data_IF_124729786196
#
_entry.id   IF_124729786196
#
_cell.length_a   1.000
_cell.length_b   1.000
_cell.length_c   1.000
_cell.angle_alpha   90.00
_cell.angle_beta   90.00
_cell.angle_gamma   90.00
#
_symmetry.space_group_name_H-M   'P 1'
#
loop_
_entity.id
_entity.type
_entity.pdbx_description
1 polymer ?
#
# COMPACT_ATOMS: atom_id res chain seq x y z
N UNK A 1 16.20 1.39 17.54
CA UNK A 1 16.77 2.39 16.93
C UNK A 1 15.85 4.12 17.37
N UNK A 2 16.64 4.58 17.70
CA UNK A 2 15.84 6.36 18.46
C UNK A 2 15.15 6.70 16.62
N UNK A 3 13.50 6.61 17.15
CA UNK A 3 12.98 7.50 15.71
C UNK A 3 13.49 8.84 15.67
N UNK A 4 13.53 9.29 14.93
CA UNK A 4 13.85 10.80 14.73
C UNK A 4 13.72 11.71 15.29
N UNK A 5 14.21 12.19 15.96
CA UNK A 5 13.78 13.33 16.89
C UNK A 5 12.66 12.88 18.54
N UNK A 6 12.43 11.20 18.67
CA UNK A 6 11.45 11.00 19.40
C UNK A 6 12.61 10.47 20.72
N UNK A 7 12.01 10.50 21.24
CA UNK A 7 12.31 9.63 22.68
C UNK A 7 12.47 8.39 22.85
N UNK A 8 12.06 7.67 22.04
CA UNK A 8 11.82 5.97 22.06
C UNK A 8 12.63 5.47 21.17
N UNK A 9 13.13 4.29 21.39
CA UNK A 9 13.47 3.52 20.90
C UNK A 9 12.30 2.15 20.20
N UNK A 10 12.65 2.12 19.01
CA UNK A 10 12.10 0.61 18.35
C UNK A 10 13.19 -0.29 18.01
N UNK A 11 12.83 -1.39 18.02
CA UNK A 11 13.20 -2.67 17.28
C UNK A 11 12.55 -2.78 16.04
N UNK A 12 13.89 -2.61 15.25
CA UNK A 12 13.85 -2.84 13.54
C UNK A 12 13.65 -4.03 13.37
N UNK A 13 12.39 -5.04 13.40
CA UNK A 13 12.62 -6.48 13.10
C UNK A 13 13.37 -6.77 11.31
N UNK A 14 14.75 -6.86 11.72
CA UNK A 14 15.26 -7.63 10.11
C UNK A 14 15.00 -8.27 9.90
N UNK A 15 14.40 -9.09 8.51
CA UNK A 15 14.35 -10.19 8.34
C UNK A 15 15.03 -10.72 7.05
N UNK A 16 16.80 -10.64 7.78
CA UNK A 16 17.99 -11.22 7.53
C UNK A 16 18.21 -12.46 8.70
N UNK A 17 18.71 -13.27 7.83
CA UNK A 17 18.94 -14.55 8.86
C UNK A 17 20.24 -14.00 9.48
N UNK A 18 20.38 -14.66 10.74
CA UNK A 18 21.04 -14.02 11.88
C UNK A 18 22.72 -13.87 11.22
N UNK A 19 23.16 -12.48 11.23
CA UNK A 19 24.22 -12.26 11.26
C UNK A 19 23.99 -10.39 11.20
N UNK A 20 25.00 -9.58 11.84
CA UNK A 20 26.44 -10.13 12.34
C UNK A 20 25.88 -10.85 13.63
N UNK A 21 27.55 -10.67 14.11
CA UNK A 21 27.45 -11.31 15.51
C UNK A 21 27.71 -10.18 16.50
N UNK A 22 27.90 -10.26 17.90
CA UNK A 22 27.59 -8.78 18.87
C UNK A 22 27.67 -7.75 18.91
N UNK A 23 29.10 -7.44 18.05
CA UNK A 23 29.97 -6.13 18.14
C UNK A 23 29.31 -5.32 16.84
N UNK A 24 28.29 -5.68 15.93
CA UNK A 24 28.00 -4.23 14.77
C UNK A 24 26.94 -3.46 14.88
N UNK A 25 27.53 -2.57 15.06
CA UNK A 25 26.36 -0.66 15.32
C UNK A 25 25.26 -0.93 14.08
N UNK A 26 24.43 -0.49 14.13
CA UNK A 26 23.44 -0.07 13.49
C UNK A 26 23.66 0.66 12.27
N UNK A 27 24.41 1.68 12.34
CA UNK A 27 25.31 2.53 11.31
C UNK A 27 25.94 1.51 10.57
N UNK A 28 26.77 0.76 10.96
CA UNK A 28 27.29 -0.42 10.09
C UNK A 28 26.63 -1.33 9.66
N UNK A 29 25.37 -1.66 10.28
CA UNK A 29 24.99 -2.64 9.42
C UNK A 29 24.18 -1.90 8.39
N UNK A 30 23.36 -0.72 8.75
CA UNK A 30 22.83 0.20 7.65
C UNK A 30 23.63 0.85 6.42
N UNK A 31 25.11 1.03 6.58
CA UNK A 31 25.91 0.86 5.55
C UNK A 31 26.09 -0.15 4.82
N UNK A 32 26.25 -1.45 5.68
CA UNK A 32 26.70 -2.71 4.62
C UNK A 32 25.24 -3.23 4.04
N UNK A 33 23.91 -3.17 4.04
CA UNK A 33 22.80 -2.75 3.62
C UNK A 33 22.58 -2.06 2.22
N UNK A 34 22.72 -0.85 2.62
CA UNK A 34 23.04 -0.25 1.34
C UNK A 34 24.13 -0.30 0.04
N UNK A 35 25.12 -0.58 0.50
CA UNK A 35 26.41 -1.05 0.01
C UNK A 35 25.69 -2.84 -1.00
N UNK A 36 25.22 -3.58 -0.16
CA UNK A 36 25.33 -4.68 -0.83
C UNK A 36 23.90 -4.95 -1.45
N UNK A 37 22.57 -4.63 -0.81
CA UNK A 37 20.98 -4.90 -1.47
C UNK A 37 20.40 -3.33 -1.73
N UNK A 38 21.37 -2.13 -1.54
CA UNK A 38 20.86 -0.80 -2.37
C UNK A 38 19.92 0.00 -1.14
N UNK A 39 19.45 0.86 -1.06
CA UNK A 39 18.29 1.82 -0.28
C UNK A 39 17.04 1.70 -0.55
N UNK A 40 16.33 1.85 0.83
CA UNK A 40 15.34 1.64 0.43
C UNK A 40 14.43 2.96 0.39
N UNK A 41 13.47 2.94 -0.64
CA UNK A 41 12.57 4.46 -1.24
C UNK A 41 12.07 5.03 -0.03
N UNK A 42 12.66 4.57 0.76
CA UNK A 42 11.38 5.70 2.41
C UNK A 42 12.10 6.20 3.03
N UNK A 43 13.00 5.89 3.90
CA UNK A 43 13.96 5.80 4.91
C UNK A 43 15.03 5.09 5.17
N UNK A 44 16.00 5.51 6.30
CA UNK A 44 17.04 4.56 6.54
C UNK A 44 17.00 3.36 7.58
N UNK A 45 15.27 4.21 8.47
CA UNK A 45 14.52 2.61 9.20
C UNK A 45 14.22 1.82 7.72
N UNK A 46 13.48 1.92 6.91
CA UNK A 46 13.05 0.95 6.10
C UNK A 46 13.89 0.38 5.41
N UNK A 47 15.03 0.81 5.07
CA UNK A 47 16.40 0.24 4.64
C UNK A 47 17.04 -0.86 5.77
N UNK A 48 16.78 -0.50 7.28
CA UNK A 48 17.59 -1.04 8.49
C UNK A 48 17.15 -2.83 8.37
N UNK A 49 15.44 -2.72 7.74
CA UNK A 49 14.69 -4.08 7.28
C UNK A 49 15.06 -4.86 6.75
N UNK A 50 16.15 -4.29 5.83
CA UNK A 50 16.74 -5.63 4.95
C UNK A 50 15.91 -5.93 3.91
N UNK A 51 16.34 -7.04 2.97
CA UNK A 51 15.60 -7.59 1.58
C UNK A 51 14.12 -8.31 1.91
N UNK A 52 13.43 -8.40 0.67
CA UNK A 52 12.80 -9.09 0.63
C UNK A 52 10.79 -8.98 1.29
N UNK A 53 11.26 -7.14 2.02
CA UNK A 53 10.13 -7.28 2.46
C UNK A 53 8.58 -7.20 1.97
N UNK A 54 7.72 -7.58 2.86
CA UNK A 54 6.20 -7.21 2.55
C UNK A 54 5.83 -5.90 3.08
N UNK A 55 4.89 -4.84 2.40
CA UNK A 55 4.72 -3.94 2.40
C UNK A 55 3.81 -3.69 1.89
N UNK A 56 2.68 -2.64 3.44
CA UNK A 56 1.34 -1.75 2.89
C UNK A 56 1.62 -0.31 3.13
N UNK A 57 1.14 0.30 1.64
CA UNK A 57 1.87 1.46 1.62
C UNK A 57 0.83 2.10 1.01
N UNK A 58 0.52 3.60 2.10
CA UNK A 58 -0.51 4.42 2.49
C UNK A 58 0.02 5.97 2.12
N UNK A 59 -0.39 7.02 1.37
CA UNK A 59 -0.06 8.12 1.04
C UNK A 59 -0.91 8.87 2.46
N UNK A 60 -0.56 10.07 3.44
CA UNK A 60 -1.04 10.55 4.16
C UNK A 60 -0.99 12.27 3.98
N UNK A 61 -2.15 12.49 3.85
CA UNK A 61 -2.31 13.97 3.04
C UNK A 61 -3.62 14.72 3.55
N UNK A 62 -3.58 16.15 3.23
CA UNK A 62 -4.24 17.26 3.53
C UNK A 62 -4.49 17.67 4.56
N UNK A 63 -5.49 18.89 5.00
CA UNK A 63 -4.93 19.79 6.13
C UNK A 63 -4.87 18.62 8.08
N UNK A 64 -3.92 18.73 8.54
CA UNK A 64 -3.21 17.31 9.41
C UNK A 64 -3.87 18.73 10.85
N UNK A 65 -5.05 17.45 11.40
CA UNK A 65 -5.66 16.22 11.21
C UNK A 65 -6.49 16.03 10.21
N UNK A 66 -6.16 15.62 9.13
CA UNK A 66 -7.13 15.02 8.03
C UNK A 66 -7.90 13.55 8.07
N UNK A 67 -8.86 13.48 7.42
CA UNK A 67 -9.05 11.91 7.77
C UNK A 67 -8.14 10.47 7.23
N UNK A 68 -7.42 11.05 6.26
CA UNK A 68 -6.21 10.12 6.09
C UNK A 68 -5.17 10.18 7.38
N UNK A 69 -5.33 11.22 8.11
CA UNK A 69 -4.35 10.91 9.87
C UNK A 69 -5.25 10.11 10.41
N UNK A 70 -6.35 10.21 10.38
CA UNK A 70 -7.50 9.46 11.58
C UNK A 70 -7.42 8.16 11.20
N UNK A 71 -7.54 7.58 9.72
CA UNK A 71 -7.78 6.45 9.35
C UNK A 71 -6.11 5.82 9.42
N UNK A 72 -4.92 6.43 9.18
CA UNK A 72 -3.44 6.23 9.64
C UNK A 72 -3.67 5.02 11.35
N UNK A 73 -3.88 6.09 12.08
CA UNK A 73 -3.86 5.07 13.21
C UNK A 73 -5.19 3.96 13.53
N UNK A 74 -5.78 3.79 12.98
CA UNK A 74 -6.68 2.69 13.29
C UNK A 74 -6.02 1.23 12.49
N UNK A 75 -4.86 1.54 10.86
CA UNK A 75 -4.38 0.86 10.20
C UNK A 75 -3.52 0.44 10.81
N UNK A 76 -3.20 1.16 11.29
CA UNK A 76 -1.49 0.79 12.42
C UNK A 76 -1.86 0.12 13.20
N UNK A 77 -2.65 -0.21 13.86
CA UNK A 77 -3.77 -1.04 14.77
C UNK A 77 -4.32 -1.91 14.06
N UNK A 78 -4.72 -2.25 13.36
CA UNK A 78 -5.42 -3.46 12.32
C UNK A 78 -4.14 -4.44 11.78
N UNK A 79 -3.45 -3.47 10.65
CA UNK A 79 -2.64 -4.14 9.61
C UNK A 79 -2.08 -5.50 10.66
N UNK A 80 -0.90 -5.12 11.35
CA UNK A 80 -0.10 -6.13 12.32
C UNK A 80 -1.28 -7.62 12.43
N UNK A 81 -2.56 -7.35 12.60
CA UNK A 81 -3.34 -8.93 12.55
C UNK A 81 -3.86 -9.61 11.30
N UNK A 82 -4.12 -8.45 10.49
CA UNK A 82 -4.44 -8.84 9.19
C UNK A 82 -3.71 -8.85 8.31
N UNK A 83 -2.10 -8.87 8.28
CA UNK A 83 -0.93 -8.93 7.38
C UNK A 83 0.06 -9.19 8.52
N UNK A 84 0.26 -10.23 9.45
CA UNK A 84 1.78 -10.40 10.20
C UNK A 84 2.45 -10.72 9.39
N UNK A 85 3.45 -9.71 10.06
CA UNK A 85 5.33 -9.82 9.58
C UNK A 85 5.26 -9.06 8.37
N UNK A 86 4.14 -8.21 7.97
CA UNK A 86 4.13 -7.24 6.29
C UNK A 86 4.50 -5.79 7.64
N UNK A 87 5.44 -4.86 6.76
CA UNK A 87 5.71 -3.30 7.40
C UNK A 87 4.24 -2.91 6.77
N UNK A 88 4.36 -1.55 7.82
CA UNK A 88 3.67 -0.32 6.77
C UNK A 88 4.16 0.83 6.54
N UNK A 89 3.95 1.69 5.53
CA UNK A 89 4.94 2.59 4.98
C UNK A 89 3.51 3.74 4.79
N UNK A 90 4.38 4.62 5.77
CA UNK A 90 3.06 6.39 5.63
C UNK A 90 3.79 7.40 4.84
N UNK A 91 3.19 7.22 3.28
CA UNK A 91 4.43 8.57 3.10
C UNK A 91 3.35 10.20 3.62
N UNK A 92 4.24 10.94 3.99
CA UNK A 92 3.58 12.07 4.68
C UNK A 92 4.56 13.23 4.28
N UNK A 93 3.69 14.85 4.58
CA UNK A 93 4.37 15.85 4.70
C UNK A 93 4.42 16.37 5.68
N UNK A 94 3.87 15.63 6.46
CA UNK A 94 4.21 16.53 8.34
C UNK A 94 6.04 17.23 8.59
N UNK A 95 5.65 18.21 9.17
CA UNK A 95 7.23 18.51 9.56
C UNK A 95 7.54 18.56 11.17
N UNK A 96 8.64 18.11 11.10
CA UNK A 96 8.90 17.34 12.42
C UNK A 96 8.92 18.80 13.45
N UNK A 97 9.50 19.58 12.62
CA UNK A 97 10.10 21.18 13.68
C UNK A 97 8.36 21.74 13.87
N UNK A 98 7.29 21.34 14.15
CA UNK A 98 6.33 21.24 14.45
C UNK A 98 5.96 20.66 15.37
N UNK A 99 5.34 21.03 16.69
CA UNK A 99 5.51 20.05 18.11
C UNK A 99 4.47 19.17 17.78
N UNK A 100 3.16 19.40 17.22
CA UNK A 100 2.28 18.78 16.81
C UNK A 100 2.78 17.22 16.02
N UNK A 101 3.06 17.78 15.14
CA UNK A 101 3.25 16.85 14.01
C UNK A 101 4.33 16.11 14.80
N UNK A 102 4.80 16.23 15.03
CA UNK A 102 6.57 15.40 15.96
C UNK A 102 5.66 14.54 17.11
N UNK A 103 4.79 15.30 17.62
CA UNK A 103 4.45 14.07 18.67
C UNK A 103 3.38 12.95 18.46
N UNK A 104 2.43 13.38 16.89
CA UNK A 104 1.83 12.42 16.19
C UNK A 104 3.06 11.65 15.96
N UNK A 105 3.82 11.81 15.12
CA UNK A 105 4.62 10.62 14.39
C UNK A 105 6.03 10.01 15.54
N UNK A 106 5.76 10.66 16.68
CA UNK A 106 6.75 9.71 17.55
C UNK A 106 5.23 9.00 18.25
N UNK A 107 4.13 9.09 18.53
CA UNK A 107 3.54 8.68 19.51
C UNK A 107 2.87 7.04 18.12
N UNK A 108 2.62 7.27 17.03
CA UNK A 108 2.82 5.96 16.13
C UNK A 108 3.77 5.44 15.69
N UNK A 109 5.01 5.68 16.17
CA UNK A 109 6.22 4.90 15.62
C UNK A 109 6.87 4.43 17.03
N UNK A 110 6.60 5.36 17.95
CA UNK A 110 6.68 4.38 18.82
C UNK A 110 6.31 3.03 19.64
N UNK A 111 4.21 3.40 19.01
CA UNK A 111 3.78 1.62 19.25
C UNK A 111 3.80 1.07 18.07
N UNK A 112 4.30 1.38 17.12
CA UNK A 112 4.28 -0.07 16.34
C UNK A 112 5.72 0.29 15.85
N UNK A 113 6.26 -0.91 15.89
CA UNK A 113 7.60 -1.12 15.20
C UNK A 113 7.56 -1.80 13.40
N UNK A 114 6.25 -2.31 13.17
CA UNK A 114 6.26 -2.57 11.65
C UNK A 114 6.04 -1.09 11.00
N UNK A 115 5.68 0.31 11.15
CA UNK A 115 5.57 0.75 10.74
C UNK A 115 7.15 2.12 10.37
N UNK A 116 7.29 2.33 9.20
CA UNK A 116 7.77 3.02 9.09
C UNK A 116 7.56 4.63 7.84
N UNK A 117 7.97 5.88 8.39
CA UNK A 117 7.40 7.02 8.63
C UNK A 117 8.21 7.46 7.28
N UNK A 118 7.40 7.73 6.33
CA UNK A 118 8.26 8.04 4.52
C UNK A 118 7.78 9.62 4.28
N UNK A 119 9.01 10.81 4.90
CA UNK A 119 8.58 12.03 4.63
C UNK A 119 8.90 12.22 3.41
N UNK A 120 7.96 12.78 2.69
CA UNK A 120 7.98 13.10 1.30
C UNK A 120 8.85 14.07 0.18
N UNK A 121 9.64 14.98 1.64
CA UNK A 121 10.40 15.76 1.16
C UNK A 121 11.42 15.32 1.16
N UNK A 122 12.08 14.13 1.97
CA UNK A 122 13.49 13.65 2.20
C UNK A 122 13.29 12.53 2.09
N UNK A 123 13.01 11.63 1.02
CA UNK A 123 12.81 10.13 0.68
C UNK A 123 14.12 9.75 0.29
N UNK A 124 14.68 8.60 0.85
CA UNK A 124 15.96 7.71 0.31
C UNK A 124 15.57 7.32 -1.13
N UNK A 125 17.22 6.28 -1.48
CA UNK A 125 16.92 5.45 -2.74
C UNK A 125 16.96 6.59 -4.04
N UNK A 126 16.98 7.87 -3.55
CA UNK A 126 17.34 8.56 -5.14
C UNK A 126 15.71 9.39 -5.13
N UNK A 127 15.02 9.37 -4.41
CA UNK A 127 13.46 9.88 -4.91
C UNK A 127 13.19 10.84 -4.21
N UNK A 128 14.31 12.05 -3.02
CA UNK A 128 14.24 13.08 -2.83
C UNK A 128 12.78 13.79 -2.56
N UNK A 129 13.08 14.78 -2.59
CA UNK A 129 11.13 15.54 -2.43
C UNK A 129 10.14 15.14 -3.64
N UNK A 130 9.49 14.53 -3.64
CA UNK A 130 7.89 14.41 -4.49
C UNK A 130 6.86 15.50 -4.22
N UNK A 131 6.51 16.59 -3.32
CA UNK A 131 5.62 17.20 -3.11
C UNK A 131 5.15 17.75 -4.40
N UNK A 132 6.06 17.91 -5.72
CA UNK A 132 5.45 18.19 -6.54
C UNK A 132 4.18 17.53 -7.53
N UNK A 133 3.92 16.61 -7.16
CA UNK A 133 3.63 15.59 -7.57
C UNK A 133 2.22 15.58 -6.49
N UNK A 134 0.89 14.93 -6.79
CA UNK A 134 -0.09 14.76 -6.25
C UNK A 134 -0.18 13.59 -5.22
N UNK A 135 -0.79 14.14 -4.29
CA UNK A 135 -0.74 13.53 -2.73
C UNK A 135 -0.83 11.83 -2.49
N UNK A 136 -2.27 11.71 -3.68
CA UNK A 136 -2.63 10.12 -3.58
C UNK A 136 -1.86 9.16 -4.13
N UNK A 137 -0.55 9.79 -4.90
CA UNK A 137 0.25 9.31 -5.52
C UNK A 137 1.59 8.80 -4.61
N UNK A 138 2.11 9.10 -3.52
CA UNK A 138 3.11 9.13 -3.01
C UNK A 138 3.23 7.81 -2.56
N UNK A 139 2.41 6.99 -2.02
CA UNK A 139 2.44 5.58 -1.55
C UNK A 139 2.75 4.76 -2.94
N UNK A 140 3.34 5.09 -4.04
CA UNK A 140 3.58 4.83 -5.09
C UNK A 140 5.44 4.77 -5.03
N UNK A 141 5.77 5.05 -3.94
CA UNK A 141 7.05 5.43 -3.93
C UNK A 141 7.63 4.20 -3.65
N UNK A 142 6.80 2.98 -3.16
CA UNK A 142 7.44 1.35 -2.56
C UNK A 142 7.69 0.64 -4.29
N UNK A 143 7.15 0.87 -5.37
CA UNK A 143 7.49 0.48 -6.39
C UNK A 143 9.04 0.34 -7.04
N UNK A 144 9.91 -0.44 -7.18
CA UNK A 144 11.38 -0.16 -7.44
C UNK A 144 12.11 -0.09 -6.49
N UNK A 145 11.63 -0.34 -4.52
CA UNK A 145 12.06 -0.18 -4.16
C UNK A 145 13.26 -1.59 -3.78
N UNK A 146 14.33 -1.25 -3.97
CA UNK A 146 15.50 -2.63 -3.91
C UNK A 146 15.20 -3.86 -2.90
N UNK A 147 14.61 -3.29 -1.76
CA UNK A 147 14.40 -4.11 -0.93
C UNK A 147 12.99 -4.65 -0.16
N UNK A 148 12.18 -4.47 -1.30
CA UNK A 148 10.95 -4.82 -1.08
C UNK A 148 10.36 -6.04 -1.99
N UNK A 149 10.14 -7.11 -1.30
CA UNK A 149 10.01 -8.59 -2.19
C UNK A 149 8.27 -8.70 -2.59
N UNK A 150 7.35 -7.72 -1.52
CA UNK A 150 6.16 -7.65 -2.13
C UNK A 150 5.39 -6.61 -1.45
N UNK A 151 4.35 -5.59 -2.70
CA UNK A 151 3.68 -4.66 -1.26
C UNK A 151 2.24 -4.84 -2.25
N UNK A 152 1.64 -3.63 -0.92
CA UNK A 152 -0.33 -3.33 -1.37
C UNK A 152 -0.19 -2.19 -1.50
N UNK A 153 -0.78 -1.42 -2.53
CA UNK A 153 -0.98 -0.10 -2.67
C UNK A 153 -2.27 -0.24 -1.72
N UNK A 154 -2.49 1.36 -0.99
CA UNK A 154 -4.39 1.27 -0.31
C UNK A 154 -4.52 2.78 0.07
N UNK A 155 -5.53 2.96 0.03
CA UNK A 155 -6.16 3.80 0.30
C UNK A 155 -6.31 4.35 1.94
N UNK A 156 -5.70 5.34 2.41
CA UNK A 156 -5.99 5.35 4.06
C UNK A 156 -7.25 5.69 4.96
N UNK A 157 -8.02 5.93 4.15
CA UNK A 157 -9.91 6.09 4.41
C UNK A 157 -10.29 4.96 4.32
N UNK A 158 -9.73 3.64 4.29
CA UNK A 158 -10.78 2.17 3.69
C UNK A 158 -10.42 1.15 4.66
N UNK A 159 -10.82 0.71 5.98
CA UNK A 159 -10.92 -0.24 6.57
C UNK A 159 -10.31 -1.17 5.79
N UNK A 160 -9.32 -2.13 6.47
CA UNK A 160 -9.38 -3.77 6.56
C UNK A 160 -10.23 -4.34 6.41
N UNK A 161 -10.88 -5.25 5.06
CA UNK A 161 -11.53 -6.46 5.66
C UNK A 161 -10.79 -8.02 5.10
N UNK A 162 -11.65 -9.20 6.34
CA UNK A 162 -11.59 -10.03 5.95
C UNK A 162 -11.46 -10.47 4.40
N UNK A 163 -12.30 -9.96 3.79
CA UNK A 163 -12.49 -10.51 2.65
C UNK A 163 -11.19 -10.13 1.42
N UNK A 164 -10.84 -8.66 2.20
CA UNK A 164 -9.42 -8.33 1.23
C UNK A 164 -8.10 -9.37 1.47
N UNK A 165 -8.18 -9.63 2.97
CA UNK A 165 -7.10 -10.61 3.34
C UNK A 165 -7.09 -11.73 2.52
N UNK A 166 -8.63 -12.39 2.37
CA UNK A 166 -8.28 -13.99 1.94
C UNK A 166 -7.96 -13.90 0.14
N UNK A 167 -8.57 -12.42 -0.24
CA UNK A 167 -8.39 -12.62 -1.81
C UNK A 167 -6.61 -11.80 -2.01
N UNK A 168 -5.81 -11.36 -0.85
CA UNK A 168 -4.78 -11.16 -0.77
C UNK A 168 -4.00 -13.02 -0.96
N UNK A 169 -4.48 -13.23 0.35
CA UNK A 169 -3.79 -14.66 0.33
C UNK A 169 -3.71 -15.48 -1.01
N UNK A 170 -5.13 -15.67 -1.21
CA UNK A 170 -5.30 -15.86 -2.45
C UNK A 170 -4.33 -15.94 -4.03
N UNK A 171 -4.04 -14.43 -4.29
CA UNK A 171 -2.99 -13.88 -5.18
C UNK A 171 -1.63 -14.47 -4.10
N UNK A 172 -1.32 -14.14 -3.03
CA UNK A 172 0.28 -14.91 -3.07
C UNK A 172 0.08 -16.66 -3.35
N UNK A 173 -0.84 -17.42 -3.65
CA UNK A 173 -0.83 -18.54 -3.38
C UNK A 173 -0.55 -18.64 -4.88
N UNK A 174 -0.95 -17.49 -5.79
CA UNK A 174 -1.20 -17.88 -7.10
C UNK A 174 0.32 -17.73 -7.59
N UNK A 175 1.10 -17.09 -6.55
CA UNK A 175 2.46 -17.43 -7.79
C UNK A 175 2.65 -16.10 -8.84
N UNK A 176 1.17 -15.10 -8.73
CA UNK A 176 1.68 -14.21 -9.66
C UNK A 176 2.29 -13.15 -9.22
N UNK A 177 2.59 -11.62 -10.12
CA UNK A 177 3.31 -10.44 -9.37
C UNK A 177 2.13 -9.84 -9.18
N UNK A 178 0.91 -9.59 -10.10
CA UNK A 178 0.09 -8.18 -9.95
C UNK A 178 -1.29 -9.26 -9.50
N UNK A 179 -1.95 -8.13 -8.50
CA UNK A 179 -3.05 -7.98 -7.48
C UNK A 179 -4.16 -7.09 -7.89
N UNK A 180 -5.27 -6.77 -8.54
CA UNK A 180 -6.23 -6.11 -8.11
C UNK A 180 -7.76 -6.46 -7.85
N UNK A 181 -8.24 -5.40 -6.96
CA UNK A 181 -9.31 -5.94 -6.59
C UNK A 181 -10.37 -5.26 -7.22
N UNK A 182 -11.74 -5.82 -7.56
CA UNK A 182 -12.95 -4.99 -8.03
C UNK A 182 -13.92 -5.23 -7.40
N UNK A 183 -14.56 -4.94 -6.30
CA UNK A 183 -15.44 -5.23 -5.34
C UNK A 183 -16.83 -4.56 -5.04
N UNK A 184 -17.02 -3.05 -5.79
CA UNK A 184 -18.08 -2.28 -6.02
C UNK A 184 -18.73 -2.60 -7.20
N UNK A 185 -20.20 -2.32 -7.98
CA UNK A 185 -20.69 -1.62 -9.37
C UNK A 185 -19.93 -0.41 -9.90
N UNK A 186 -19.67 0.43 -9.14
CA UNK A 186 -18.57 1.36 -9.62
C UNK A 186 -17.00 1.30 -9.96
N UNK A 187 -16.60 0.40 -9.87
CA UNK A 187 -15.31 -0.13 -9.81
C UNK A 187 -14.85 -0.31 -11.26
N UNK A 188 -15.05 0.56 -12.02
CA UNK A 188 -15.29 0.62 -13.69
C UNK A 188 -13.89 0.76 -14.43
N UNK A 189 -12.46 0.49 -13.21
CA UNK A 189 -11.02 1.15 -14.08
C UNK A 189 -10.47 -0.20 -14.19
N UNK A 190 -9.43 -0.25 -14.58
CA UNK A 190 -8.68 -1.24 -14.92
C UNK A 190 -7.58 -1.29 -14.15
N UNK A 191 -7.09 -0.30 -12.92
CA UNK A 191 -6.37 -0.55 -11.85
C UNK A 191 -7.31 0.79 -10.52
N UNK A 192 -7.74 0.48 -9.80
CA UNK A 192 -8.39 1.35 -8.65
C UNK A 192 -6.78 1.57 -7.90
N UNK A 193 -6.45 3.01 -7.53
CA UNK A 193 -5.14 3.13 -7.20
C UNK A 193 -5.19 2.96 -5.79
N UNK A 194 -6.43 2.44 -5.29
CA UNK A 194 -6.28 1.86 -3.70
C UNK A 194 -6.58 0.44 -3.35
N UNK A 195 -6.56 0.20 -4.27
CA UNK A 195 -6.74 -1.70 -4.38
C UNK A 195 -6.19 -2.14 -5.14
N UNK A 196 -4.86 -2.48 -4.87
CA UNK A 196 -4.01 -3.14 -6.01
C UNK A 196 -2.37 -3.50 -5.04
N UNK A 197 -1.71 -4.47 -5.88
CA UNK A 197 -0.60 -5.01 -5.20
C UNK A 197 0.58 -5.36 -5.99
N UNK A 198 1.81 -5.70 -6.04
CA UNK A 198 3.02 -5.80 -7.30
C UNK A 198 4.18 -6.67 -5.99
N UNK A 199 4.41 -7.30 -6.91
CA UNK A 199 6.66 -7.80 -6.31
C UNK A 199 7.35 -6.61 -6.61
N UNK A 200 8.01 -6.55 -6.26
CA UNK A 200 9.33 -5.80 -6.94
C UNK A 200 9.96 -6.37 -7.11
N UNK A 201 10.42 -7.56 -7.24
CA UNK A 201 11.24 -8.41 -7.99
C UNK A 201 11.24 -8.63 -9.45
N UNK A 202 9.52 -7.86 -9.92
CA UNK A 202 9.18 -8.10 -11.27
C UNK A 202 9.70 -6.08 -11.91
N UNK A 203 10.98 -6.96 -12.86
CA UNK A 203 11.60 -6.55 -13.48
C UNK A 203 11.87 -5.09 -13.11
N UNK A 204 12.96 -5.46 -11.76
CA UNK A 204 13.37 -4.67 -10.66
C UNK A 204 14.25 -3.43 -11.52
N UNK A 205 15.10 -3.30 -12.67
CA UNK A 205 15.70 -2.42 -13.12
C UNK A 205 14.60 -1.31 -14.01
N UNK A 206 13.79 -2.06 -14.50
CA UNK A 206 12.67 -1.01 -15.16
C UNK A 206 11.47 -0.71 -14.21
N UNK A 207 11.08 -1.22 -13.59
CA UNK A 207 10.04 -0.25 -12.31
C UNK A 207 10.36 0.84 -11.78
N UNK A 208 11.66 1.45 -11.23
CA UNK A 208 11.93 2.41 -11.09
C UNK A 208 11.59 3.32 -11.80
N UNK A 209 11.93 3.26 -13.48
CA UNK A 209 12.12 4.34 -14.08
C UNK A 209 9.98 4.71 -14.48
N UNK A 210 9.19 3.68 -14.49
CA UNK A 210 7.84 3.55 -14.72
C UNK A 210 7.50 4.25 -13.04
N UNK A 211 7.94 4.21 -11.96
CA UNK A 211 7.59 5.02 -11.07
C UNK A 211 7.60 6.15 -11.06
N UNK A 212 9.18 6.52 -11.40
CA UNK A 212 9.54 8.13 -12.00
C UNK A 212 8.66 8.86 -12.86
N UNK A 213 7.90 8.37 -14.24
CA UNK A 213 7.16 8.42 -14.96
C UNK A 213 5.86 9.05 -14.16
N UNK A 214 5.62 8.37 -13.26
CA UNK A 214 3.90 8.02 -12.85
C UNK A 214 3.60 9.49 -11.87
N UNK A 215 4.75 9.50 -11.00
CA UNK A 215 5.20 11.10 -10.12
C UNK A 215 5.16 11.84 -10.99
N UNK A 216 5.94 12.07 -12.30
CA UNK A 216 5.75 13.06 -13.40
C UNK A 216 4.70 13.31 -14.15
N UNK A 217 4.34 12.77 -14.34
CA UNK A 217 2.33 12.45 -14.79
C UNK A 217 1.41 12.69 -14.50
N UNK A 218 1.76 12.46 -12.88
CA UNK A 218 0.70 12.78 -11.98
C UNK A 218 1.06 14.10 -11.15
N UNK A 219 1.47 15.11 -11.68
CA UNK A 219 2.15 16.86 -11.34
C UNK A 219 0.97 17.18 -10.68
N UNK A 220 0.83 17.70 -9.27
CA UNK A 220 0.55 18.50 -8.43
C UNK A 220 -0.32 19.52 -9.67
N UNK A 221 -0.06 20.22 -10.27
CA UNK A 221 -0.50 21.53 -11.23
C UNK A 221 -1.91 20.68 -12.26
N UNK A 222 -1.77 19.68 -12.33
CA UNK A 222 -2.60 19.23 -13.54
C UNK A 222 -3.85 18.99 -12.49
N UNK A 223 -5.11 19.15 -13.67
CA UNK A 223 -6.71 19.61 -12.60
C UNK A 223 -7.40 18.37 -12.38
N UNK A 224 -7.44 17.21 -12.93
CA UNK A 224 -7.99 15.96 -12.81
C UNK A 224 -7.93 15.15 -11.86
N UNK A 225 -9.00 15.02 -11.02
CA UNK A 225 -9.14 14.27 -9.50
C UNK A 225 -9.04 12.34 -10.01
N UNK A 226 -8.66 11.95 -11.12
CA UNK A 226 -8.68 10.55 -11.63
C UNK A 226 -7.15 10.18 -12.20
N UNK A 227 -6.48 11.26 -12.26
CA UNK A 227 -4.65 11.18 -12.39
C UNK A 227 -4.14 9.87 -12.05
N UNK A 228 -4.57 9.22 -10.61
CA UNK A 228 -3.54 8.66 -10.26
C UNK A 228 -3.77 6.98 -10.91
N UNK A 229 -5.67 6.87 -11.25
CA UNK A 229 -5.73 5.49 -12.10
C UNK A 229 -5.73 5.77 -13.37
N UNK A 230 -5.72 7.06 -14.03
CA UNK A 230 -5.45 7.12 -15.54
C UNK A 230 -3.91 6.35 -15.71
N UNK A 231 -3.22 7.17 -14.62
CA UNK A 231 -2.29 7.05 -15.21
C UNK A 231 -1.43 5.30 -14.89
N UNK A 232 -2.23 4.80 -14.16
CA UNK A 232 -1.72 3.92 -13.41
C UNK A 232 -1.94 2.81 -14.69
N UNK A 233 -3.14 2.79 -15.21
CA UNK A 233 -4.01 2.54 -16.37
C UNK A 233 -3.24 2.53 -18.08
N UNK A 234 -2.74 3.76 -18.00
CA UNK A 234 -1.72 4.22 -19.10
C UNK A 234 -0.30 3.34 -19.02
N UNK A 235 0.05 3.41 -17.43
CA UNK A 235 1.88 3.05 -17.36
C UNK A 235 1.58 2.02 -16.99
N UNK A 236 0.80 1.06 -15.92
CA UNK A 236 1.03 -0.35 -15.06
C UNK A 236 0.45 -1.49 -16.10
N UNK A 237 -0.59 -0.90 -16.19
CA UNK A 237 -1.63 -2.04 -16.95
C UNK A 237 -1.59 -2.48 -18.12
N UNK A 238 -0.69 -2.49 -18.92
CA UNK A 238 -0.30 -3.02 -20.21
C UNK A 238 1.11 -4.43 -19.90
N UNK A 239 1.52 -3.93 -18.43
CA UNK A 239 2.58 -4.62 -17.97
C UNK A 239 2.07 -5.91 -17.13
N UNK A 240 1.05 -5.23 -16.21
CA UNK A 240 0.53 -6.48 -15.25
C UNK A 240 0.09 -7.37 -15.98
N UNK A 241 -0.89 -7.10 -16.98
CA UNK A 241 -1.61 -8.38 -17.65
C UNK A 241 -0.25 -9.48 -17.29
N UNK A 242 0.48 -9.52 -17.64
CA UNK A 242 1.16 -10.36 -18.16
C UNK A 242 1.53 -11.29 -16.69
N UNK A 243 1.36 -11.09 -15.46
CA UNK A 243 1.40 -11.85 -14.63
C UNK A 243 0.41 -11.40 -13.53
N UNK A 244 -0.94 -11.38 -13.66
CA UNK A 244 -1.82 -10.60 -12.77
C UNK A 244 -2.86 -11.88 -12.22
N UNK A 245 -3.13 -11.74 -11.28
CA UNK A 245 -4.43 -12.23 -10.50
C UNK A 245 -5.35 -10.98 -10.65
N UNK A 246 -6.70 -10.47 -10.63
CA UNK A 246 -7.98 -10.04 -10.56
C UNK A 246 -9.01 -10.84 -9.53
N UNK A 247 -9.26 -9.85 -8.56
CA UNK A 247 -10.61 -10.33 -8.08
C UNK A 247 -11.49 -9.07 -8.34
N UNK A 248 -12.97 -9.43 -8.79
CA UNK A 248 -13.99 -8.84 -9.15
C UNK A 248 -15.30 -9.33 -9.23
N UNK A 249 -15.91 -8.56 -8.82
CA UNK A 249 -17.87 -8.73 -8.21
C UNK A 249 -19.13 -8.55 -8.91
N UNK A 250 -18.34 -7.75 -9.95
CA UNK A 250 -19.09 -7.33 -10.77
C UNK A 250 -19.20 -7.53 -11.92
N UNK A 251 -18.09 -7.00 -12.50
CA UNK A 251 -17.31 -6.58 -13.92
C UNK A 251 -16.03 -7.93 -14.45
N UNK A 252 -16.33 -9.09 -13.70
CA UNK A 252 -15.34 -10.56 -14.04
C UNK A 252 -15.41 -10.47 -15.74
N UNK A 253 -16.08 -10.58 -16.34
CA UNK A 253 -15.77 -10.53 -17.86
C UNK A 253 -15.29 -9.68 -18.52
N UNK A 254 -15.17 -8.40 -18.02
CA UNK A 254 -14.45 -7.29 -18.40
C UNK A 254 -12.97 -7.01 -18.88
N UNK A 255 -12.53 -7.99 -17.18
CA UNK A 255 -11.04 -7.79 -17.22
C UNK A 255 -10.73 -9.13 -17.24
N UNK A 256 -9.12 -9.05 -17.72
CA UNK A 256 -8.41 -10.39 -18.10
C UNK A 256 -8.37 -10.93 -16.67
N UNK A 257 -7.71 -12.14 -16.54
CA UNK A 257 -7.38 -13.16 -15.30
C UNK A 257 -8.15 -12.76 -13.96
N UNK A 258 -9.25 -12.62 -14.37
CA UNK A 258 -10.37 -12.40 -13.19
C UNK A 258 -11.36 -13.65 -12.72
N UNK A 259 -11.00 -13.54 -11.35
CA UNK A 259 -12.02 -14.97 -10.78
C UNK A 259 -12.78 -13.55 -9.38
N UNK A 260 -13.93 -15.10 -8.89
CA UNK A 260 -14.90 -14.03 -8.36
C UNK A 260 -13.93 -13.80 -6.65
N UNK A 261 -14.13 -13.44 -5.50
CA UNK A 261 -13.68 -13.25 -4.43
C UNK A 261 -13.94 -14.56 -3.62
N UNK A 262 -12.84 -14.89 -2.74
CA UNK A 262 -13.11 -16.12 -2.11
C UNK A 262 -13.88 -16.18 -0.68
N UNK A 263 -14.61 -15.28 -0.57
CA UNK A 263 -15.74 -15.23 0.65
C UNK A 263 -16.79 -14.27 0.05
N UNK A 264 -17.70 -14.86 1.03
CA UNK A 264 -19.05 -14.32 0.80
C UNK A 264 -19.11 -13.12 1.17
N UNK A 265 -19.78 -11.49 0.78
CA UNK A 265 -19.70 -10.40 1.03
C UNK A 265 -20.52 -10.42 2.64
N UNK A 266 -20.50 -9.63 3.59
CA UNK A 266 -20.76 -9.64 4.84
C UNK A 266 -20.93 -7.75 4.77
N UNK A 267 -22.49 -8.19 5.48
CA UNK A 267 -23.22 -6.57 5.76
C UNK A 267 -23.00 -5.38 4.76
N UNK A 268 -23.02 -5.63 2.84
CA UNK A 268 -22.66 -4.96 2.07
C UNK A 268 -21.31 -4.26 2.10
N UNK A 269 -20.83 -4.52 3.08
CA UNK A 269 -19.49 -3.79 2.98
C UNK A 269 -18.47 -4.37 1.32
N UNK A 270 -17.47 -4.16 1.39
CA UNK A 270 -16.60 -3.52 0.02
C UNK A 270 -15.15 -2.98 0.49
N UNK A 271 -14.27 -3.94 -0.46
CA UNK A 271 -13.19 -3.73 -0.60
C UNK A 271 -12.93 -2.26 -1.48
N UNK A 272 -12.17 -1.29 -0.23
CA UNK A 272 -12.13 0.21 -0.96
C UNK A 272 -13.32 1.00 -0.25
N UNK A 273 -14.23 0.69 0.32
CA UNK A 273 -15.21 1.70 0.82
C UNK A 273 -14.47 2.12 1.93
N UNK A 274 -14.99 3.63 1.76
CA UNK A 274 -14.15 5.17 2.20
C UNK A 274 -14.62 5.28 3.84
N UNK A 275 -15.07 4.59 4.59
CA UNK A 275 -15.78 4.62 6.35
C UNK A 275 -15.02 5.42 7.10
N UNK A 276 -13.36 5.31 7.33
CA UNK A 276 -12.58 6.09 7.95
C UNK A 276 -12.62 8.14 7.36
N UNK A 277 -13.62 8.21 6.37
CA UNK A 277 -14.12 9.51 5.97
C UNK A 277 -15.93 9.65 6.98
N UNK A 278 -15.83 10.72 7.01
CA UNK A 278 -17.11 11.50 8.24
C UNK A 278 -18.28 11.44 7.01
N UNK A 279 -17.97 11.93 5.77
CA UNK A 279 -18.81 11.85 5.20
C UNK A 279 -19.25 10.59 4.37
N UNK A 280 -18.98 9.52 4.36
CA UNK A 280 -18.99 8.12 3.73
C UNK A 280 -18.99 6.79 5.04
N UNK A 281 -19.35 7.11 6.08
CA UNK A 281 -19.73 6.40 7.45
C UNK A 281 -20.65 4.95 6.36
N UNK A 282 -21.39 5.27 5.41
CA UNK A 282 -22.21 4.08 5.03
C UNK A 282 -22.01 4.03 3.91
N UNK A 283 -20.56 3.95 3.45
CA UNK A 283 -20.18 3.41 1.98
C UNK A 283 -20.41 2.24 1.95
N UNK A 284 -21.54 1.56 1.58
CA UNK A 284 -21.73 -0.09 1.35
C UNK A 284 -22.13 0.04 -0.12
N UNK A 285 -22.12 -1.57 -0.64
CA UNK A 285 -22.96 -1.81 -1.82
C UNK A 285 -24.50 -2.03 -1.85
N UNK A 286 -25.01 -0.94 -2.92
CA UNK A 286 -26.66 -1.31 -2.40
C UNK A 286 -27.43 -2.43 -2.32
N UNK A 287 -28.29 -3.13 -1.86
CA UNK A 287 -29.01 -3.73 -1.41
C UNK A 287 -29.58 -4.35 -3.16
N UNK A 288 -30.17 -3.33 -3.54
CA UNK A 288 -30.73 -3.71 -4.87
C UNK A 288 -29.73 -3.92 -5.87
N UNK A 289 -28.37 -4.31 -5.72
CA UNK A 289 -27.13 -4.85 -6.68
C UNK A 289 -26.71 -5.78 -6.03
N UNK A 290 -27.43 -6.96 -6.38
CA UNK A 290 -26.49 -8.81 -6.39
C UNK A 290 -25.42 -8.97 -6.96
N UNK A 291 -24.51 -9.72 -7.13
CA UNK A 291 -23.49 -9.86 -7.89
C UNK A 291 -23.89 -10.68 -8.88
N UNK A 292 -23.61 -10.70 -10.09
CA UNK A 292 -24.03 -11.00 -11.47
C UNK A 292 -24.00 -12.53 -11.24
N UNK A 293 -24.93 -13.29 -11.32
CA UNK A 293 -24.55 -14.80 -11.71
C UNK A 293 -23.11 -15.48 -11.84
N UNK A 294 -22.80 -14.92 -13.29
CA UNK A 294 -21.86 -15.02 -13.90
C UNK A 294 -20.28 -15.22 -13.24
N UNK A 295 -20.59 -13.93 -12.26
CA UNK A 295 -19.23 -13.30 -11.52
C UNK A 295 -19.32 -14.30 -9.91
N UNK A 296 -20.20 -14.96 -9.54
CA UNK A 296 -19.93 -15.72 -8.34
C UNK A 296 -19.16 -16.84 -8.63
N UNK A 297 -18.69 -17.52 -7.82
CA UNK A 297 -17.74 -18.67 -7.12
C UNK A 297 -18.78 -19.83 -7.98
N UNK A 298 -17.86 -20.69 -8.62
CA UNK A 298 -18.72 -21.87 -9.09
C UNK A 298 -19.11 -22.63 -8.14
N UNK A 299 -18.64 -22.92 -7.31
CA UNK A 299 -18.98 -23.76 -5.89
C UNK A 299 -19.92 -22.86 -4.93
N UNK A 300 -20.27 -21.53 -5.04
CA UNK A 300 -21.06 -20.94 -4.35
C UNK A 300 -22.13 -19.77 -4.99
N UNK A 301 -22.57 -20.38 -6.09
CA UNK A 301 -23.75 -19.92 -6.64
C UNK A 301 -25.45 -18.97 -6.13
N UNK A 302 -25.38 -19.69 -4.83
CA UNK A 302 -26.02 -19.63 -3.66
C UNK A 302 -25.31 -17.75 -3.06
N UNK A 303 -24.44 -17.46 -3.23
CA UNK A 303 -23.79 -16.10 -2.63
C UNK A 303 -24.08 -15.05 -3.53
N UNK A 304 -25.75 -14.71 -3.32
CA UNK A 304 -26.64 -13.44 -3.97
C UNK A 304 -25.46 -12.27 -3.75
N UNK A 305 -24.50 -11.61 -2.53
CA UNK A 305 -23.57 -10.92 -2.57
C UNK A 305 -21.90 -11.63 -2.31
N UNK A 306 -21.98 -11.71 -3.55
CA UNK A 306 -20.36 -12.10 -3.47
C UNK A 306 -19.87 -10.03 -3.96
#
# INVERSE_FOLDING_TARGET
MQVEGCECERTIISWLPKCPGPDVTQQQLLTSIKTTLGESTCSDSATLRGANQSVVSYSLFGKFPSDYFRGAVKLANEIPKSYPGWSIRFYHDLNPNVSRHKAWLCDLACQHSQLDLCNVVKLTGGLGDIRWSIASVWRMGVIGDPLVGRYLNRDADSPILQREVDAVDDWLRSGKCFHIMRDNPVHKVEILAGMWGGCGWWHSEAMPQYRNRLFKWSHRKTSSLSYDQQNLALLLWPLMKKSLVSHDSYLCSRYPSTRPFPTRRQNFTFVGMRTYRGKYVNDQVPETMPCPVHCRPKEHQDWIYC
#
